data_IF_009371062723
#
_entry.id   IF_009371062723
#
_cell.length_a   1.000
_cell.length_b   1.000
_cell.length_c   1.000
_cell.angle_alpha   90.00
_cell.angle_beta   90.00
_cell.angle_gamma   90.00
#
_symmetry.space_group_name_H-M   'P 1'
#
loop_
_entity.id
_entity.type
_entity.pdbx_description
1 polymer ?
#
# COMPACT_ATOMS: atom_id res chain seq x y z
N UNK A 1 1.84 -23.69 -17.23
CA UNK A 1 2.63 -23.35 -16.37
C UNK A 1 4.33 -23.18 -16.70
N UNK A 2 4.24 -21.91 -16.43
CA UNK A 2 6.01 -21.78 -16.45
C UNK A 2 6.48 -21.60 -14.89
N UNK A 3 7.61 -22.63 -14.78
CA UNK A 3 8.21 -22.75 -13.36
C UNK A 3 9.05 -21.66 -12.51
N UNK A 4 10.07 -21.22 -13.81
CA UNK A 4 10.91 -19.81 -13.62
C UNK A 4 11.29 -19.30 -14.53
N UNK A 5 10.66 -17.98 -14.86
CA UNK A 5 11.18 -17.07 -15.51
C UNK A 5 12.64 -15.88 -15.13
N UNK A 6 13.37 -15.66 -15.41
CA UNK A 6 13.69 -14.38 -15.80
C UNK A 6 14.15 -13.41 -16.95
N UNK A 7 13.35 -12.20 -16.28
CA UNK A 7 13.88 -11.09 -18.05
C UNK A 7 13.85 -10.15 -17.52
N UNK A 8 15.20 -9.24 -18.16
CA UNK A 8 15.63 -8.34 -17.59
C UNK A 8 15.38 -6.92 -18.40
N UNK A 9 15.05 -7.15 -19.73
CA UNK A 9 14.18 -6.44 -20.61
C UNK A 9 13.11 -5.16 -20.06
N UNK A 10 12.03 -5.06 -21.18
CA UNK A 10 11.16 -4.50 -20.87
C UNK A 10 9.47 -5.14 -20.89
N UNK A 11 9.48 -6.76 -20.77
CA UNK A 11 8.51 -7.93 -20.59
C UNK A 11 7.22 -7.37 -20.79
N UNK A 12 6.40 -7.05 -21.75
CA UNK A 12 5.10 -7.18 -21.43
C UNK A 12 4.07 -8.47 -21.39
N UNK A 13 3.76 -9.26 -20.17
CA UNK A 13 2.95 -9.96 -19.76
C UNK A 13 1.25 -9.89 -19.75
N UNK A 14 0.85 -11.03 -20.47
CA UNK A 14 -1.02 -10.92 -20.86
C UNK A 14 -1.22 -12.41 -20.50
N UNK A 15 -2.44 -12.21 -20.36
CA UNK A 15 -3.01 -13.56 -19.57
C UNK A 15 -2.11 -14.67 -19.70
N UNK A 16 -1.36 -14.41 -18.46
CA UNK A 16 -0.31 -15.35 -18.09
C UNK A 16 -0.20 -15.90 -16.58
N UNK A 17 -0.05 -17.37 -16.00
CA UNK A 17 0.26 -17.56 -14.96
C UNK A 17 1.29 -18.44 -14.64
N UNK A 18 1.64 -18.20 -14.01
CA UNK A 18 3.49 -18.29 -13.45
C UNK A 18 3.50 -18.29 -12.63
N UNK A 19 4.55 -19.22 -11.65
CA UNK A 19 4.70 -19.26 -10.43
C UNK A 19 6.09 -18.48 -9.88
N UNK A 20 7.04 -18.34 -10.37
CA UNK A 20 8.28 -17.50 -9.47
C UNK A 20 8.75 -16.92 -10.69
N UNK A 21 8.85 -15.76 -10.78
CA UNK A 21 9.60 -14.31 -11.48
C UNK A 21 10.53 -13.89 -10.97
N UNK A 22 11.50 -13.24 -11.75
CA UNK A 22 12.07 -12.05 -11.69
C UNK A 22 12.60 -11.35 -13.03
N UNK A 23 11.88 -10.25 -12.91
CA UNK A 23 11.56 -9.31 -14.08
C UNK A 23 12.74 -7.92 -13.61
N UNK A 24 13.18 -6.82 -14.85
CA UNK A 24 13.82 -6.05 -14.28
C UNK A 24 13.24 -4.95 -14.66
N UNK A 25 13.59 -4.14 -15.36
CA UNK A 25 13.88 -2.58 -14.94
C UNK A 25 12.33 -1.88 -14.99
N UNK A 26 11.60 -2.16 -16.19
CA UNK A 26 10.03 -1.81 -16.68
C UNK A 26 9.47 -2.86 -17.33
N UNK A 27 8.74 -4.04 -16.17
CA UNK A 27 7.92 -4.71 -16.81
C UNK A 27 6.64 -4.33 -16.89
N UNK A 28 5.73 -4.59 -18.16
CA UNK A 28 4.38 -4.56 -18.01
C UNK A 28 3.22 -5.76 -18.45
N UNK A 29 2.43 -5.61 -17.18
CA UNK A 29 1.51 -6.56 -16.77
C UNK A 29 -0.07 -6.80 -17.02
N UNK A 30 -0.90 -7.67 -17.18
CA UNK A 30 -1.95 -7.66 -17.68
C UNK A 30 -2.53 -8.32 -17.63
N UNK A 31 -3.67 -9.27 -16.96
CA UNK A 31 -4.89 -10.51 -16.12
C UNK A 31 -3.14 -11.38 -15.88
N UNK A 32 -2.96 -11.02 -14.94
CA UNK A 32 -2.00 -12.22 -14.29
C UNK A 32 -1.60 -12.82 -13.09
N UNK A 33 -2.07 -13.89 -12.80
CA UNK A 33 -1.60 -14.79 -11.42
C UNK A 33 -0.63 -15.29 -11.11
N UNK A 34 0.51 -14.33 -10.12
CA UNK A 34 1.34 -15.05 -9.91
C UNK A 34 1.62 -15.56 -8.32
N UNK A 35 2.07 -16.63 -8.31
CA UNK A 35 2.35 -16.81 -6.34
C UNK A 35 3.74 -16.26 -5.95
N UNK A 36 4.50 -15.79 -6.67
CA UNK A 36 5.70 -15.50 -6.00
C UNK A 36 6.59 -14.47 -7.14
N UNK A 37 6.68 -13.22 -6.97
CA UNK A 37 7.46 -12.18 -8.01
C UNK A 37 8.35 -11.45 -7.25
N UNK A 38 9.37 -10.95 -7.59
CA UNK A 38 10.32 -9.96 -7.67
C UNK A 38 10.90 -9.46 -8.75
N UNK A 39 10.31 -7.32 -8.60
CA UNK A 39 10.03 -6.91 -9.65
C UNK A 39 11.34 -5.51 -9.36
N UNK A 40 12.34 -5.13 -10.34
CA UNK A 40 12.87 -3.97 -10.47
C UNK A 40 12.10 -2.97 -10.21
N UNK A 41 12.89 -1.68 -10.78
CA UNK A 41 12.89 -0.34 -10.77
C UNK A 41 11.36 0.24 -10.68
N UNK A 42 10.87 -0.01 -12.00
CA UNK A 42 9.40 0.60 -12.27
C UNK A 42 8.61 -0.42 -12.74
N UNK A 43 6.86 -0.31 -12.69
CA UNK A 43 6.53 -2.06 -12.97
C UNK A 43 5.11 -1.36 -13.22
N UNK A 44 4.07 -2.15 -14.32
CA UNK A 44 2.72 -1.48 -14.72
C UNK A 44 1.70 -2.60 -14.49
N UNK A 45 0.99 -2.80 -14.06
CA UNK A 45 -0.23 -3.62 -13.60
C UNK A 45 -1.25 -3.87 -13.79
N UNK A 46 -1.90 -4.31 -14.42
CA UNK A 46 -3.39 -4.23 -14.60
C UNK A 46 -4.62 -5.91 -14.54
N UNK A 47 -4.85 -5.68 -13.44
CA UNK A 47 -5.56 -6.99 -13.17
C UNK A 47 -5.10 -8.26 -12.76
N UNK A 48 -5.09 -8.31 -11.64
CA UNK A 48 -3.96 -9.25 -10.80
C UNK A 48 -4.08 -9.85 -10.14
N UNK A 49 -3.61 -10.79 -9.75
CA UNK A 49 -3.88 -11.46 -8.08
C UNK A 49 -2.21 -12.19 -7.77
N UNK A 50 -1.68 -11.79 -6.51
CA UNK A 50 -0.44 -12.33 -6.35
C UNK A 50 -0.50 -12.60 -4.96
N UNK A 51 0.00 -13.91 -4.15
CA UNK A 51 0.28 -13.72 -3.43
C UNK A 51 1.94 -13.43 -2.57
N UNK A 52 2.58 -13.14 -3.00
CA UNK A 52 3.77 -12.89 -2.37
C UNK A 52 5.00 -11.87 -3.24
N UNK A 53 4.71 -10.41 -3.44
CA UNK A 53 5.30 -9.42 -4.18
C UNK A 53 6.64 -8.65 -3.58
N UNK A 54 7.43 -8.67 -4.45
CA UNK A 54 8.71 -7.74 -3.90
C UNK A 54 9.03 -7.05 -5.30
N UNK A 55 8.23 -5.60 -5.27
CA UNK A 55 8.75 -4.20 -6.19
C UNK A 55 9.55 -3.96 -5.67
N UNK A 56 10.17 -2.97 -6.63
CA UNK A 56 11.00 -1.87 -6.78
C UNK A 56 10.24 -0.46 -6.05
N UNK A 57 10.81 0.81 -6.78
CA UNK A 57 10.48 1.67 -6.51
C UNK A 57 9.50 2.31 -6.59
N UNK A 58 8.86 2.14 -7.90
CA UNK A 58 7.48 3.39 -8.15
C UNK A 58 6.59 2.08 -8.66
N UNK A 59 6.29 1.37 -8.36
CA UNK A 59 5.15 0.07 -8.88
C UNK A 59 3.96 0.92 -9.21
N UNK A 60 3.44 0.56 -10.34
CA UNK A 60 2.19 1.32 -10.33
C UNK A 60 1.05 -0.75 -10.61
N UNK A 61 -0.03 0.01 -9.65
CA UNK A 61 -0.69 -0.93 -9.38
C UNK A 61 -2.49 -1.06 -9.61
N UNK A 62 -3.56 -1.29 -10.68
CA UNK A 62 -4.75 -1.06 -11.00
C UNK A 62 -5.63 -2.12 -11.20
N UNK A 63 -6.79 -2.64 -10.11
CA UNK A 63 -7.67 -3.57 -9.73
C UNK A 63 -6.75 -4.42 -9.60
N UNK A 64 -6.61 -4.92 -8.07
CA UNK A 64 -5.82 -5.52 -7.92
C UNK A 64 -5.88 -6.29 -6.41
N UNK A 65 -5.58 -7.47 -6.11
CA UNK A 65 -5.34 -8.46 -5.34
C UNK A 65 -4.02 -9.09 -4.63
N UNK A 66 -3.64 -8.94 -3.21
CA UNK A 66 -2.44 -9.32 -3.31
C UNK A 66 -2.48 -9.44 -1.48
N UNK A 67 -1.87 -10.44 -1.21
CA UNK A 67 -1.57 -11.35 -0.01
C UNK A 67 -0.60 -10.30 1.04
N UNK A 68 0.72 -10.65 0.43
CA UNK A 68 1.67 -10.04 1.43
C UNK A 68 2.71 -9.38 0.24
N UNK A 69 2.84 -8.10 0.21
CA UNK A 69 3.45 -7.04 -0.43
C UNK A 69 4.57 -6.32 0.03
N UNK A 70 5.69 -6.07 -0.37
CA UNK A 70 7.06 -5.30 0.17
C UNK A 70 7.09 -4.32 -1.48
N UNK A 71 6.48 -2.53 -0.86
CA UNK A 71 6.88 -2.09 -2.16
C UNK A 71 7.99 -1.23 -1.88
N UNK A 72 8.83 -0.66 -2.37
CA UNK A 72 9.99 0.35 -2.40
C UNK A 72 9.29 2.07 -2.34
N UNK A 73 9.53 3.01 -3.04
CA UNK A 73 9.64 4.49 -2.17
C UNK A 73 8.49 5.15 -2.91
N UNK A 74 7.54 4.55 -3.82
CA UNK A 74 6.58 4.99 -4.46
C UNK A 74 5.34 4.67 -4.66
N UNK A 75 4.59 3.46 -4.77
CA UNK A 75 3.96 2.75 -4.66
C UNK A 75 2.48 3.44 -5.21
N UNK A 76 1.97 3.43 -6.13
CA UNK A 76 0.62 3.79 -6.67
C UNK A 76 -0.44 1.93 -6.72
N UNK A 77 -1.62 2.69 -6.14
CA UNK A 77 -2.42 1.61 -6.26
C UNK A 77 -3.85 2.17 -6.18
N UNK A 78 -4.39 1.94 -6.87
CA UNK A 78 -6.25 2.32 -7.83
C UNK A 78 -7.11 0.75 -7.54
N UNK A 79 -8.10 1.11 -6.73
CA UNK A 79 -8.97 -0.24 -6.64
C UNK A 79 -8.21 -1.15 -6.46
N UNK A 80 -7.69 -1.53 -5.44
CA UNK A 80 -6.81 -2.72 -4.75
C UNK A 80 -7.12 -3.13 -3.23
N UNK A 81 -6.98 -4.44 -3.06
CA UNK A 81 -7.30 -5.27 -2.12
C UNK A 81 -6.33 -5.99 -1.72
N UNK A 82 -5.80 -5.32 -0.33
CA UNK A 82 -4.79 -6.24 0.30
C UNK A 82 -5.14 -6.60 1.66
N UNK A 83 -4.12 -7.69 1.72
CA UNK A 83 -3.91 -8.21 3.26
C UNK A 83 -2.85 -7.22 4.54
N UNK A 84 -1.85 -7.66 3.65
CA UNK A 84 -0.27 -7.19 4.42
C UNK A 84 0.58 -6.36 3.31
N UNK A 85 0.91 -5.33 3.87
CA UNK A 85 1.73 -4.38 2.97
C UNK A 85 3.17 -3.65 3.98
N UNK A 86 3.95 -3.80 3.43
CA UNK A 86 5.43 -2.97 4.10
C UNK A 86 5.73 -2.06 3.02
N UNK A 87 5.09 -0.60 2.65
CA UNK A 87 5.33 -0.07 1.49
C UNK A 87 6.64 1.24 2.29
N UNK A 88 7.79 1.68 1.70
CA UNK A 88 8.74 2.28 1.80
C UNK A 88 7.82 3.77 1.95
N UNK A 89 8.38 4.94 0.75
CA UNK A 89 8.09 6.10 1.28
C UNK A 89 6.76 6.54 0.22
N UNK A 90 5.93 7.86 0.59
CA UNK A 90 5.24 8.38 0.39
C UNK A 90 3.99 7.33 -0.49
N UNK A 91 3.32 6.38 -0.53
CA UNK A 91 2.58 4.83 -1.04
C UNK A 91 0.94 5.97 -1.18
N UNK A 92 0.88 6.11 -2.37
CA UNK A 92 -0.58 6.31 -2.80
C UNK A 92 -1.52 5.66 -2.98
N UNK A 93 -2.98 6.10 -2.47
CA UNK A 93 -4.32 5.14 -2.11
C UNK A 93 -5.21 5.76 -2.79
N UNK A 94 -6.05 5.07 -3.69
CA UNK A 94 -7.27 5.18 -4.35
C UNK A 94 -8.16 4.28 -4.32
N UNK A 95 -9.30 4.37 -4.21
CA UNK A 95 -10.27 3.11 -4.09
C UNK A 95 -9.63 2.06 -3.15
N UNK A 96 -9.12 1.78 -2.43
CA UNK A 96 -8.52 0.40 -2.12
C UNK A 96 -8.94 0.39 -0.43
N UNK A 97 -8.95 -1.01 -0.14
CA UNK A 97 -8.75 -1.53 1.07
C UNK A 97 -7.69 -2.66 1.37
N UNK A 98 -7.30 -2.24 2.26
CA UNK A 98 -5.96 -3.28 2.91
C UNK A 98 -6.74 -3.23 4.98
N UNK A 99 -5.85 -4.34 5.43
CA UNK A 99 -5.74 -4.89 6.75
C UNK A 99 -4.68 -4.40 7.23
N UNK A 100 -3.86 -4.60 6.41
CA UNK A 100 -2.22 -4.02 7.46
C UNK A 100 -1.76 -3.04 6.88
N UNK A 101 -1.08 -2.01 7.21
CA UNK A 101 -0.13 -1.02 6.53
C UNK A 101 0.96 -1.15 7.77
N UNK A 102 2.49 -1.07 7.41
CA UNK A 102 3.25 -0.44 7.55
C UNK A 102 4.15 0.18 6.09
N UNK A 103 3.86 1.85 6.66
CA UNK A 103 4.56 2.77 5.80
C UNK A 103 5.57 3.68 6.48
N UNK A 104 6.39 4.22 5.77
CA UNK A 104 7.49 4.64 6.04
C UNK A 104 6.86 5.93 6.37
N UNK A 105 6.92 7.04 5.21
CA UNK A 105 6.96 8.54 5.27
C UNK A 105 5.67 8.84 4.57
N UNK A 106 4.76 9.81 4.99
CA UNK A 106 3.92 10.68 3.77
C UNK A 106 2.54 9.60 3.08
N UNK A 107 2.14 8.27 3.57
CA UNK A 107 1.22 7.95 2.74
C UNK A 107 -0.02 8.63 2.30
N UNK A 108 -0.60 8.82 1.05
CA UNK A 108 -1.36 9.15 0.59
C UNK A 108 -2.67 8.28 0.42
N UNK A 109 -4.08 8.95 1.25
CA UNK A 109 -5.47 7.85 1.30
C UNK A 109 -6.44 8.14 0.46
N UNK A 110 -7.37 8.43 -0.56
CA UNK A 110 -8.61 8.47 -0.74
C UNK A 110 -9.49 7.12 -1.28
N UNK A 111 -10.94 7.86 -0.47
CA UNK A 111 -11.69 6.70 -0.43
C UNK A 111 -11.21 5.42 0.01
N UNK A 112 -10.98 4.86 0.94
CA UNK A 112 -10.02 4.13 1.58
C UNK A 112 -10.54 3.50 2.78
N UNK A 113 -10.31 2.46 3.07
CA UNK A 113 -10.27 1.21 3.92
C UNK A 113 -9.20 0.97 4.42
N UNK A 114 -8.91 0.76 5.91
CA UNK A 114 -7.52 0.19 6.67
C UNK A 114 -8.19 0.06 7.77
N UNK A 115 -8.03 -1.56 8.32
CA UNK A 115 -8.26 -1.69 10.11
C UNK A 115 -6.89 -1.31 10.99
N UNK A 116 -5.58 -1.55 10.42
CA UNK A 116 -4.42 -1.64 10.97
C UNK A 116 -3.43 -0.26 10.38
N UNK A 117 -3.24 0.13 10.77
CA UNK A 117 -2.21 1.65 10.28
C UNK A 117 -0.65 1.78 11.02
N UNK A 118 0.46 1.39 10.60
CA UNK A 118 1.42 2.11 11.59
C UNK A 118 2.58 2.87 10.24
N UNK A 119 2.12 4.30 10.86
CA UNK A 119 3.44 5.49 9.92
C UNK A 119 4.63 6.42 11.12
N UNK A 120 5.05 6.21 10.74
CA UNK A 120 5.87 7.87 10.89
C UNK A 120 6.05 8.83 11.59
N UNK A 121 5.34 9.59 10.21
CA UNK A 121 5.61 11.01 10.59
C UNK A 121 3.61 11.72 9.75
N UNK A 122 3.71 11.83 8.65
CA UNK A 122 3.29 12.68 8.00
C UNK A 122 1.84 11.64 7.56
N UNK A 123 0.57 11.94 7.82
CA UNK A 123 -0.65 11.37 6.80
C UNK A 123 -1.27 12.53 6.32
N UNK A 124 -2.05 12.02 4.83
CA UNK A 124 -2.62 13.11 4.46
C UNK A 124 -4.43 11.74 4.06
N UNK A 125 -5.77 11.99 4.23
CA UNK A 125 -6.47 11.02 4.64
C UNK A 125 -7.44 11.78 3.99
N UNK A 126 -8.13 11.53 2.93
CA UNK A 126 -9.70 11.56 2.63
C UNK A 126 -10.51 10.96 2.36
N UNK A 127 -11.62 10.63 3.22
CA UNK A 127 -13.27 10.36 2.70
C UNK A 127 -13.06 8.65 2.73
N UNK A 128 -11.99 8.59 4.34
CA UNK A 128 -11.40 7.31 4.62
C UNK A 128 -12.15 6.71 6.11
N UNK A 129 -11.91 5.32 5.93
CA UNK A 129 -12.64 4.61 7.21
C UNK A 129 -10.65 4.07 8.26
N UNK A 130 -10.72 4.25 8.92
CA UNK A 130 -9.77 3.28 9.65
C UNK A 130 -10.49 2.75 11.39
N UNK A 131 -9.74 1.49 11.61
CA UNK A 131 -10.14 0.94 12.95
C UNK A 131 -8.79 1.89 13.68
N UNK A 132 -7.65 1.09 13.68
CA UNK A 132 -6.68 1.85 14.75
C UNK A 132 -5.23 2.24 13.95
N UNK A 133 -4.78 3.54 14.34
CA UNK A 133 -3.68 4.28 13.89
C UNK A 133 -2.28 4.29 15.13
N UNK A 134 -1.43 3.84 14.85
CA UNK A 134 -0.49 4.07 15.42
C UNK A 134 0.92 4.97 14.69
N UNK A 135 1.03 5.93 15.57
CA UNK A 135 1.89 6.54 15.06
C UNK A 135 1.47 7.97 13.72
N UNK A 136 2.12 8.89 13.81
CA UNK A 136 2.05 10.27 13.18
C UNK A 136 2.03 11.35 14.23
N UNK A 137 2.96 11.95 13.57
CA UNK A 137 2.90 13.35 13.97
C UNK A 137 2.31 14.46 12.95
N UNK A 138 1.84 14.21 12.31
CA UNK A 138 1.28 15.43 11.53
C UNK A 138 0.08 15.33 10.62
N UNK A 139 -0.88 14.18 11.31
CA UNK A 139 -2.15 13.71 10.61
C UNK A 139 -2.82 14.91 10.11
N UNK A 140 -3.25 15.34 8.69
CA UNK A 140 -4.19 15.88 7.98
C UNK A 140 -5.35 14.98 7.44
N UNK A 141 -6.47 15.26 7.90
CA UNK A 141 -7.65 14.61 7.83
C UNK A 141 -9.02 15.41 7.48
N UNK A 142 -9.20 14.71 6.21
CA UNK A 142 -10.97 15.69 6.11
C UNK A 142 -11.67 14.20 5.94
N UNK A 143 -13.36 14.28 6.37
CA UNK A 143 -14.34 13.11 6.14
C UNK A 143 -13.69 11.37 6.61
N UNK A 144 -13.22 11.11 7.91
CA UNK A 144 -13.12 10.02 8.11
C UNK A 144 -13.80 9.54 9.43
N UNK A 145 -13.71 8.62 9.73
CA UNK A 145 -14.15 7.61 10.83
C UNK A 145 -12.35 6.69 11.46
N UNK A 146 -12.29 6.97 12.96
CA UNK A 146 -11.21 6.23 13.30
C UNK A 146 -12.09 5.86 14.63
N UNK A 147 -11.98 4.51 14.73
CA UNK A 147 -12.03 3.82 16.31
C UNK A 147 -10.86 4.37 17.05
N UNK A 148 -9.40 3.91 16.93
CA UNK A 148 -9.02 4.25 17.86
C UNK A 148 -7.29 4.71 17.51
N UNK A 149 -7.03 6.09 17.93
CA UNK A 149 -5.86 6.74 17.75
C UNK A 149 -4.52 6.83 18.85
N UNK A 150 -3.67 6.48 18.69
CA UNK A 150 -2.25 6.30 19.65
C UNK A 150 -1.28 7.19 18.32
N UNK A 151 -1.55 8.56 18.75
CA UNK A 151 -0.18 9.34 18.14
C UNK A 151 0.72 10.37 18.94
N UNK A 152 1.94 10.74 18.57
CA UNK A 152 2.68 11.64 19.13
C UNK A 152 2.35 12.98 19.40
N UNK A 153 1.97 13.15 18.47
CA UNK A 153 1.17 15.05 18.65
C UNK A 153 -0.02 15.23 18.07
N UNK A 154 -0.49 16.34 17.97
CA UNK A 154 -1.44 16.99 17.95
C UNK A 154 -2.59 16.57 16.22
N UNK A 155 -3.29 15.66 16.25
CA UNK A 155 -4.02 15.77 14.90
C UNK A 155 -4.62 16.88 14.07
N UNK A 156 -4.82 16.91 13.24
CA UNK A 156 -5.91 18.30 12.03
C UNK A 156 -6.86 17.28 11.76
N UNK A 157 -8.36 18.08 11.84
CA UNK A 157 -9.36 17.13 10.99
C UNK A 157 -9.82 17.94 10.85
N UNK A 158 -11.25 17.73 9.81
CA UNK A 158 -12.52 18.51 9.35
C UNK A 158 -13.43 17.66 9.12
N UNK A 159 -14.85 17.26 9.37
CA UNK A 159 -15.69 16.69 9.71
C UNK A 159 -15.79 15.04 9.77
N UNK A 160 -15.49 15.15 11.07
CA UNK A 160 -14.50 13.59 11.50
C UNK A 160 -14.83 13.08 12.96
N UNK A 161 -14.97 11.90 12.46
CA UNK A 161 -15.78 11.10 14.07
C UNK A 161 -14.23 10.48 14.77
N UNK A 162 -14.03 10.16 15.73
CA UNK A 162 -13.03 9.78 16.32
C UNK A 162 -13.55 9.35 17.97
N UNK A 163 -13.34 8.18 18.37
CA UNK A 163 -13.88 7.52 19.47
C UNK A 163 -12.39 7.55 20.41
N UNK A 164 -11.71 7.03 20.14
CA UNK A 164 -10.65 6.96 21.36
C UNK A 164 -9.18 7.62 20.72
N UNK A 165 -8.59 8.33 21.93
CA UNK A 165 -7.47 8.80 21.65
C UNK A 165 -6.69 8.57 22.46
N UNK A 166 -5.65 8.07 22.52
CA UNK A 166 -4.37 7.87 23.87
C UNK A 166 -2.89 8.81 22.95
N UNK A 167 -3.03 9.68 24.22
CA UNK A 167 -1.29 10.49 23.46
C UNK A 167 -0.16 9.06 23.71
N UNK A 168 0.94 9.33 22.67
CA UNK A 168 1.66 9.15 22.73
C UNK A 168 2.68 9.74 24.19
N UNK A 169 2.68 8.31 25.19
CA UNK A 169 3.51 9.02 26.38
C UNK A 169 5.07 9.35 25.69
N UNK A 170 5.39 10.28 25.80
CA UNK A 170 7.13 11.16 25.60
C UNK A 170 7.72 10.39 27.10
N UNK A 171 8.65 9.03 26.40
CA UNK A 171 9.65 9.32 27.21
C UNK A 171 10.68 10.51 27.59
N UNK A 172 10.72 11.09 28.60
CA UNK A 172 11.85 12.19 28.96
C UNK A 172 12.84 12.06 28.15
#
# INVERSE_FOLDING_TARGET
MLEKLRAWETPCWRNSMLEKICAGETPFWRNSVLEKLRVGATSCWRNFVFEKLRAGETPRWRNSALEKHRAGETPRFRNSALEKLRAGETPLWRNSALEKLRAGETPRWRNSALEELRVGETLRWRNCVLEKLRGGETPRWRNFVLEKLRAGETPCWRNSVLEKIRPGETPC
#
